data_IF_170995888739
#
_entry.id   IF_170995888739
#
_cell.length_a   1.000
_cell.length_b   1.000
_cell.length_c   1.000
_cell.angle_alpha   90.00
_cell.angle_beta   90.00
_cell.angle_gamma   90.00
#
_symmetry.space_group_name_H-M   'P 1'
#
loop_
_entity.id
_entity.type
_entity.pdbx_description
1 polymer ?
#
# COMPACT_ATOMS: atom_id res chain seq x y z
N UNK A 1 -0.39 21.43 6.13
CA UNK A 1 0.76 20.52 5.63
C UNK A 1 1.19 19.36 6.41
N UNK A 2 1.45 18.62 5.93
CA UNK A 2 2.18 17.16 6.20
C UNK A 2 3.52 18.05 6.59
N UNK A 3 4.21 17.71 8.34
CA UNK A 3 5.57 18.04 7.96
C UNK A 3 6.48 17.59 7.52
N UNK A 4 7.63 19.05 6.81
CA UNK A 4 8.68 18.24 6.02
C UNK A 4 9.45 16.64 6.75
N UNK A 5 9.48 16.05 6.02
CA UNK A 5 10.02 14.77 6.26
C UNK A 5 11.58 15.25 6.99
N UNK A 6 11.96 14.46 8.07
CA UNK A 6 13.41 14.48 8.38
C UNK A 6 14.09 14.16 7.18
N UNK A 7 13.80 12.89 6.43
CA UNK A 7 15.28 12.65 5.47
C UNK A 7 15.41 13.40 3.96
N UNK A 8 14.52 14.78 4.07
CA UNK A 8 14.78 15.38 3.00
C UNK A 8 14.15 14.71 1.59
N UNK A 9 13.58 13.75 1.77
CA UNK A 9 12.82 13.78 0.32
C UNK A 9 11.17 13.31 1.00
N UNK A 10 10.30 12.93 0.20
CA UNK A 10 8.64 12.55 0.23
C UNK A 10 8.63 11.41 -0.14
N UNK A 11 7.93 10.64 -0.42
CA UNK A 11 7.30 9.81 -0.48
C UNK A 11 7.70 8.69 -1.71
N UNK A 12 7.54 9.84 -2.98
CA UNK A 12 8.20 9.62 -4.29
C UNK A 12 9.78 9.04 -4.32
N UNK A 13 10.94 10.30 -3.74
CA UNK A 13 11.89 10.19 -3.66
C UNK A 13 12.16 8.88 -2.68
N UNK A 14 10.78 8.52 -1.60
CA UNK A 14 11.80 7.36 -0.90
C UNK A 14 11.67 5.99 -2.23
N UNK A 15 10.28 6.29 -2.55
CA UNK A 15 10.15 5.28 -3.83
C UNK A 15 11.41 5.03 -4.76
N UNK A 16 11.96 5.89 -5.37
CA UNK A 16 12.80 5.97 -6.61
C UNK A 16 13.92 5.64 -5.63
N UNK A 17 14.63 6.45 -4.52
CA UNK A 17 15.84 5.89 -4.16
C UNK A 17 16.01 4.25 -3.34
N UNK A 18 14.90 3.43 -3.37
CA UNK A 18 14.79 2.20 -3.04
C UNK A 18 14.91 1.02 -4.29
N UNK A 19 14.10 1.63 -5.31
CA UNK A 19 13.81 1.11 -6.46
C UNK A 19 15.46 1.08 -7.26
N UNK A 20 15.98 1.96 -7.05
CA UNK A 20 17.36 2.25 -7.70
C UNK A 20 18.37 1.47 -6.69
N UNK A 21 18.52 1.58 -5.84
CA UNK A 21 19.63 0.83 -5.08
C UNK A 21 18.80 -1.50 -5.42
N UNK A 22 17.60 -1.38 -5.41
CA UNK A 22 17.08 -2.61 -5.81
C UNK A 22 17.33 -2.83 -7.59
N UNK A 23 17.20 -2.37 -8.46
CA UNK A 23 18.10 -2.31 -9.27
C UNK A 23 19.25 -2.61 -9.66
N UNK A 24 19.99 -1.83 -9.27
CA UNK A 24 21.95 -2.17 -9.24
C UNK A 24 21.98 -3.29 -8.35
N UNK A 25 21.47 -4.08 -7.59
CA UNK A 25 22.00 -5.50 -6.58
C UNK A 25 21.31 -6.70 -8.19
N UNK A 26 20.12 -6.03 -8.54
CA UNK A 26 19.62 -6.99 -9.59
C UNK A 26 19.90 -7.18 -10.69
N UNK A 27 21.07 -6.43 -11.36
CA UNK A 27 21.35 -5.57 -12.72
C UNK A 27 22.85 -6.65 -12.54
N UNK A 28 23.74 -6.50 -10.93
CA UNK A 28 25.01 -7.09 -10.64
C UNK A 28 25.11 -8.77 -10.14
N UNK A 29 24.09 -9.00 -10.20
CA UNK A 29 23.63 -10.20 -9.91
C UNK A 29 22.64 -11.22 -10.54
N UNK A 30 21.90 -10.76 -11.87
CA UNK A 30 21.38 -11.32 -12.73
C UNK A 30 19.71 -11.53 -12.13
N UNK A 31 19.44 -10.96 -10.57
CA UNK A 31 18.28 -10.74 -10.77
C UNK A 31 16.98 -10.70 -11.16
N UNK A 32 15.93 -11.35 -10.60
CA UNK A 32 14.47 -10.74 -11.26
C UNK A 32 14.27 -9.71 -10.08
N UNK A 33 13.20 -8.94 -10.21
CA UNK A 33 12.59 -8.33 -9.52
C UNK A 33 10.85 -8.42 -10.04
N UNK A 34 10.07 -8.56 -8.17
CA UNK A 34 9.26 -8.76 -8.30
C UNK A 34 8.56 -7.12 -8.10
N UNK A 35 7.45 -6.60 -8.56
CA UNK A 35 7.62 -4.62 -9.06
C UNK A 35 6.44 -4.30 -7.84
N UNK A 36 6.51 -5.28 -6.15
CA UNK A 36 5.48 -4.49 -5.79
C UNK A 36 5.41 -3.64 -5.24
N UNK A 37 6.61 -2.67 -4.87
CA UNK A 37 6.41 -1.04 -4.59
C UNK A 37 6.28 -0.48 -5.66
N UNK A 38 6.24 -0.72 -7.67
CA UNK A 38 5.90 0.09 -8.18
C UNK A 38 4.28 0.00 -8.70
N UNK A 39 4.14 -1.09 -7.93
CA UNK A 39 2.60 -1.64 -8.01
C UNK A 39 1.52 -0.55 -7.08
N UNK A 40 2.30 -0.51 -6.13
CA UNK A 40 1.93 0.65 -5.17
C UNK A 40 1.67 2.12 -5.95
N UNK A 41 3.02 2.15 -6.41
CA UNK A 41 3.01 3.71 -7.13
C UNK A 41 1.91 3.69 -7.64
N UNK A 42 1.68 2.93 -8.98
CA UNK A 42 0.77 2.90 -9.61
C UNK A 42 -0.71 3.02 -9.15
N UNK A 43 -1.20 2.08 -7.81
CA UNK A 43 -1.81 2.33 -7.48
C UNK A 43 -2.35 3.93 -6.62
N UNK A 44 -1.32 4.28 -5.81
CA UNK A 44 -1.15 5.73 -5.52
C UNK A 44 -1.62 6.49 -6.35
N UNK A 45 -0.91 6.46 -7.47
CA UNK A 45 -1.28 7.15 -8.54
C UNK A 45 -2.37 7.47 -9.55
N UNK A 46 -3.14 6.26 -9.91
CA UNK A 46 -4.59 6.02 -10.12
C UNK A 46 -5.87 6.16 -8.99
N UNK A 47 -5.45 6.41 -7.81
CA UNK A 47 -6.45 6.50 -6.65
C UNK A 47 -7.05 8.09 -6.60
N UNK A 48 -8.52 8.08 -7.17
CA UNK A 48 -9.09 9.64 -7.33
C UNK A 48 -9.30 9.92 -5.77
N UNK A 49 -9.82 9.35 -4.96
CA UNK A 49 -10.06 9.62 -3.64
C UNK A 49 -8.66 9.85 -3.11
N UNK A 50 -8.02 10.62 -2.69
CA UNK A 50 -6.68 10.57 -2.21
C UNK A 50 -6.74 10.54 -1.00
N UNK A 51 -6.24 9.89 0.33
CA UNK A 51 -6.50 9.54 1.67
C UNK A 51 -5.97 11.49 2.28
N UNK A 52 -6.42 11.72 3.47
CA UNK A 52 -6.58 12.82 3.91
C UNK A 52 -5.79 12.45 5.37
N UNK A 53 -4.77 12.51 5.55
CA UNK A 53 -4.29 12.37 6.74
C UNK A 53 -4.95 13.50 7.91
N UNK A 54 -5.79 12.49 9.12
CA UNK A 54 -6.74 13.35 10.11
C UNK A 54 -6.09 14.06 11.03
N UNK A 55 -6.25 15.32 11.44
CA UNK A 55 -6.29 16.67 11.93
C UNK A 55 -5.45 15.81 13.32
N UNK A 56 -4.60 16.33 14.21
CA UNK A 56 -4.00 15.87 15.20
C UNK A 56 -4.99 16.51 16.35
N UNK A 57 -5.91 17.23 16.34
CA UNK A 57 -7.05 17.14 17.41
C UNK A 57 -8.08 16.81 16.85
N UNK A 58 -8.54 16.44 15.94
CA UNK A 58 -9.87 15.11 15.30
C UNK A 58 -9.13 13.79 16.23
N UNK A 59 -8.00 13.59 15.73
CA UNK A 59 -7.32 12.43 16.29
C UNK A 59 -8.33 11.91 17.92
N UNK A 60 -8.06 12.85 18.55
CA UNK A 60 -8.58 13.08 20.22
C UNK A 60 -9.82 12.69 20.60
N UNK A 61 -10.26 12.78 19.67
CA UNK A 61 -12.29 13.24 19.76
C UNK A 61 -12.68 11.73 19.28
N UNK A 62 -11.88 10.56 18.46
CA UNK A 62 -12.16 9.64 18.59
C UNK A 62 -12.35 8.43 19.68
N UNK A 63 -13.35 7.83 20.12
CA UNK A 63 -14.01 6.40 20.80
C UNK A 63 -13.96 5.42 20.35
N UNK A 64 -13.47 4.49 20.90
CA UNK A 64 -13.86 3.23 20.39
C UNK A 64 -15.73 2.48 20.79
N UNK A 65 -16.00 2.02 19.14
CA UNK A 65 -14.96 1.46 17.83
C UNK A 65 -14.87 2.42 16.83
N UNK A 66 -14.85 3.90 16.70
CA UNK A 66 -14.77 4.68 15.42
C UNK A 66 -13.30 4.78 15.06
N UNK A 67 -12.95 4.86 14.04
CA UNK A 67 -12.25 5.12 13.74
C UNK A 67 -11.63 6.16 12.28
N UNK A 68 -10.47 7.25 12.27
CA UNK A 68 -10.29 8.19 11.19
C UNK A 68 -10.80 7.58 9.74
N UNK A 69 -11.08 8.28 8.97
CA UNK A 69 -11.23 7.45 7.56
C UNK A 69 -9.95 6.96 7.12
N UNK A 70 -9.97 5.92 6.95
CA UNK A 70 -9.08 5.01 6.44
C UNK A 70 -8.86 4.84 5.04
N UNK A 71 -9.87 5.34 3.93
CA UNK A 71 -9.97 5.11 2.45
C UNK A 71 -9.20 6.19 2.06
N UNK A 72 -8.35 5.65 1.05
CA UNK A 72 -7.61 6.61 -0.35
C UNK A 72 -6.01 6.29 -0.38
N UNK A 73 -5.76 5.29 0.19
CA UNK A 73 -4.13 4.56 0.61
C UNK A 73 -4.23 3.41 0.50
N UNK A 74 -3.46 2.62 0.24
CA UNK A 74 -3.42 0.98 0.42
C UNK A 74 -2.27 0.70 1.56
N UNK A 75 -1.41 1.76 1.91
CA UNK A 75 -0.66 1.53 2.95
C UNK A 75 -1.23 2.15 4.40
N UNK A 76 -0.95 1.91 4.92
CA UNK A 76 -0.93 2.29 6.66
C UNK A 76 -3.02 1.59 6.91
N UNK A 77 -3.15 1.73 8.13
CA UNK A 77 -4.54 1.35 8.93
C UNK A 77 -3.95 1.80 10.47
N UNK A 78 -5.55 2.34 11.05
CA UNK A 78 -5.68 2.83 12.10
C UNK A 78 -6.47 1.98 13.17
N UNK A 79 -6.33 1.63 14.11
CA UNK A 79 -6.54 0.58 15.10
C UNK A 79 -6.85 1.00 16.52
N UNK A 80 -7.52 0.69 17.06
CA UNK A 80 -7.68 0.25 18.88
C UNK A 80 -6.79 -0.78 19.30
N UNK A 81 -5.58 -0.50 20.10
CA UNK A 81 -4.73 -1.43 20.50
C UNK A 81 -4.78 -1.35 22.73
N UNK A 82 -5.13 -2.24 22.84
CA UNK A 82 -5.06 -2.43 24.52
C UNK A 82 -3.04 -2.14 25.00
N UNK A 83 -2.68 -1.02 25.27
CA UNK A 83 -1.74 -0.97 25.98
C UNK A 83 -1.37 -1.19 27.36
N UNK A 84 0.10 -1.50 27.79
CA UNK A 84 0.34 -1.74 29.24
C UNK A 84 -0.58 -1.36 30.18
N UNK A 85 -1.33 0.04 30.20
CA UNK A 85 -2.09 0.79 30.82
C UNK A 85 -3.29 0.42 31.31
N UNK A 86 -3.76 -0.88 30.56
CA UNK A 86 -4.35 -1.54 30.47
C UNK A 86 -5.71 -0.69 29.63
N UNK A 87 -5.25 0.25 29.16
CA UNK A 87 -6.34 1.24 28.07
C UNK A 87 -6.44 1.22 26.67
N UNK A 88 -7.44 0.86 26.11
CA UNK A 88 -7.62 1.53 24.34
C UNK A 88 -7.18 2.43 24.03
N UNK A 89 -5.97 2.48 23.12
CA UNK A 89 -5.46 3.39 22.69
C UNK A 89 -5.13 3.87 21.28
N UNK A 90 -5.80 4.99 20.54
CA UNK A 90 -5.73 4.77 18.99
C UNK A 90 -4.42 5.07 18.27
N UNK A 91 -3.78 3.74 17.94
CA UNK A 91 -2.24 3.80 17.03
C UNK A 91 -2.83 3.98 15.59
N UNK A 92 -1.36 3.77 15.15
CA UNK A 92 -1.60 3.77 13.37
C UNK A 92 0.03 2.90 12.79
N UNK A 93 -0.39 2.08 12.04
CA UNK A 93 0.36 1.76 10.81
C UNK A 93 0.83 2.95 9.70
N UNK A 94 1.85 2.92 10.09
CA UNK A 94 1.86 4.22 8.75
C UNK A 94 2.98 3.17 7.63
N UNK A 95 3.38 2.22 7.59
CA UNK A 95 4.26 1.42 7.02
C UNK A 95 4.24 0.21 6.33
N UNK A 96 3.63 -0.57 6.89
CA UNK A 96 2.59 -2.08 6.28
C UNK A 96 1.59 -1.95 5.37
N UNK A 97 1.41 -2.76 4.39
CA UNK A 97 -0.35 -2.67 3.64
C UNK A 97 -1.12 -2.48 4.67
N UNK A 98 -2.56 -1.94 3.82
CA UNK A 98 -3.70 -2.39 4.45
C UNK A 98 -4.36 -3.64 3.86
N UNK A 99 -5.30 -4.01 3.61
CA UNK A 99 -6.26 -5.11 2.91
C UNK A 99 -5.72 -4.69 1.47
N UNK A 100 -5.98 -3.34 1.20
CA UNK A 100 -6.43 -3.54 -0.43
C UNK A 100 -4.63 -3.61 -0.79
N UNK A 101 -4.09 -3.42 0.15
CA UNK A 101 -2.38 -3.43 -0.32
C UNK A 101 -2.17 -4.93 -0.49
N UNK A 102 -2.64 -5.77 0.79
CA UNK A 102 -1.89 -6.98 1.36
C UNK A 102 -2.72 -7.88 -0.40
N UNK A 103 -3.69 -7.67 -1.01
CA UNK A 103 -4.61 -8.04 -2.20
C UNK A 103 -3.28 -7.93 -3.53
N UNK A 104 -3.21 -6.41 -3.34
CA UNK A 104 -2.16 -6.12 -4.41
C UNK A 104 -1.34 -6.92 -4.51
N UNK A 105 -0.48 -6.85 -3.65
CA UNK A 105 0.52 -7.43 -3.61
C UNK A 105 0.58 -9.37 -4.18
N UNK A 106 0.12 -9.84 -3.02
CA UNK A 106 -1.14 -10.96 -3.42
C UNK A 106 -0.86 -11.28 -4.80
N UNK A 107 -2.08 -10.77 -5.63
CA UNK A 107 -2.01 -10.80 -7.20
C UNK A 107 -0.49 -10.78 -8.26
N UNK A 108 0.30 -9.47 -7.40
CA UNK A 108 1.25 -9.39 -8.11
C UNK A 108 2.16 -10.37 -8.15
N UNK A 109 2.66 -11.07 -6.77
CA UNK A 109 3.57 -12.25 -7.06
C UNK A 109 2.42 -13.58 -7.66
N UNK A 110 1.62 -13.23 -7.52
CA UNK A 110 0.63 -14.55 -8.43
C UNK A 110 0.71 -14.36 -10.13
N UNK A 111 0.58 -13.23 -10.44
CA UNK A 111 0.91 -12.68 -11.82
C UNK A 111 2.11 -13.37 -12.48
N UNK A 112 3.28 -12.61 -11.41
CA UNK A 112 4.78 -12.82 -11.84
C UNK A 112 5.20 -14.21 -11.83
N UNK A 113 4.62 -14.75 -10.69
CA UNK A 113 5.67 -16.24 -10.48
C UNK A 113 4.57 -17.26 -11.28
N UNK A 114 3.57 -17.38 -11.71
CA UNK A 114 2.81 -18.24 -12.57
C UNK A 114 2.80 -17.68 -14.06
N UNK A 115 2.85 -16.51 -14.40
CA UNK A 115 2.97 -16.07 -16.30
C UNK A 115 1.54 -16.34 -16.34
N UNK A 116 0.51 -15.56 -15.20
CA UNK A 116 -1.03 -14.94 -15.17
C UNK A 116 -1.31 -13.29 -15.47
N UNK A 117 -2.57 -13.02 -15.37
CA UNK A 117 -3.14 -12.05 -15.91
C UNK A 117 -4.00 -11.22 -14.77
N UNK A 118 -4.18 -10.17 -14.72
CA UNK A 118 -5.58 -9.58 -14.32
C UNK A 118 -6.55 -10.59 -14.31
N UNK A 119 -6.80 -10.72 -15.49
CA UNK A 119 -8.12 -11.69 -16.23
C UNK A 119 -8.04 -13.08 -15.00
N UNK A 120 -6.93 -13.74 -14.79
CA UNK A 120 -6.87 -14.83 -13.90
C UNK A 120 -7.42 -15.07 -12.72
N UNK A 121 -7.11 -13.74 -11.94
CA UNK A 121 -7.60 -13.59 -10.40
C UNK A 121 -8.98 -13.57 -10.42
N UNK A 122 -9.74 -14.66 -9.91
CA UNK A 122 -10.74 -15.16 -10.21
C UNK A 122 -10.99 -14.66 -8.16
N UNK A 123 -10.32 -14.50 -7.39
CA UNK A 123 -10.22 -14.60 -6.10
C UNK A 123 -10.95 -13.17 -5.96
N UNK A 124 -11.69 -12.41 -5.25
CA UNK A 124 -11.83 -11.28 -4.12
C UNK A 124 -12.29 -11.46 -2.86
N UNK A 125 -11.33 -11.02 -1.97
CA UNK A 125 -11.69 -11.25 -0.23
C UNK A 125 -13.16 -10.74 0.01
N UNK A 126 -13.73 -11.45 0.64
CA UNK A 126 -15.24 -10.49 1.54
C UNK A 126 -15.26 -9.17 1.73
N UNK A 127 -13.65 -8.69 2.08
CA UNK A 127 -13.78 -7.10 2.54
C UNK A 127 -13.48 -6.26 1.45
N UNK A 128 -12.79 -6.93 0.13
CA UNK A 128 -12.64 -6.03 -0.81
C UNK A 128 -13.80 -6.12 -2.12
N UNK A 129 -14.69 -5.24 -2.94
CA UNK A 129 -15.70 -5.56 -3.68
C UNK A 129 -14.81 -5.87 -5.13
N UNK A 130 -15.76 -6.57 -5.56
CA UNK A 130 -15.44 -7.14 -7.09
C UNK A 130 -14.68 -6.30 -7.93
N UNK A 131 -15.18 -4.90 -7.93
CA UNK A 131 -14.64 -3.59 -9.05
C UNK A 131 -13.60 -3.37 -8.21
N UNK A 132 -13.63 -2.89 -6.84
CA UNK A 132 -11.74 -2.63 -6.62
C UNK A 132 -10.88 -3.94 -6.82
N UNK A 133 -11.24 -5.30 -6.44
CA UNK A 133 -10.50 -6.34 -6.61
C UNK A 133 -9.37 -6.58 -8.19
N UNK A 134 -10.53 -6.22 -8.72
CA UNK A 134 -10.21 -5.73 -10.38
C UNK A 134 -9.12 -5.20 -10.61
N UNK A 135 -9.82 -3.72 -10.14
CA UNK A 135 -8.94 -2.77 -10.33
C UNK A 135 -7.68 -2.47 -9.63
N UNK A 136 -6.95 -3.79 -8.24
CA UNK A 136 -6.46 -4.00 -7.99
C UNK A 136 -5.24 -4.42 -8.90
N UNK A 137 -5.39 -5.98 -9.19
CA UNK A 137 -4.78 -6.58 -9.98
C UNK A 137 -4.57 -6.17 -11.24
N UNK A 138 -5.42 -5.13 -12.04
CA UNK A 138 -5.31 -4.76 -12.96
C UNK A 138 -3.47 -3.74 -13.04
N UNK A 139 -4.17 -2.79 -11.92
CA UNK A 139 -2.58 -1.95 -11.45
C UNK A 139 -1.20 -2.94 -11.14
N UNK A 140 -1.51 -4.48 -10.61
CA UNK A 140 -0.44 -5.16 -10.65
C UNK A 140 -0.08 -6.02 -12.31
N UNK A 141 -1.04 -6.32 -12.53
CA UNK A 141 -0.21 -6.66 -14.18
C UNK A 141 0.36 -5.67 -14.52
N UNK A 142 -0.33 -4.10 -14.68
CA UNK A 142 0.29 -3.32 -15.56
C UNK A 142 1.85 -2.86 -14.87
N UNK A 143 2.10 -3.36 -13.84
CA UNK A 143 3.16 -2.95 -12.66
C UNK A 143 4.19 -4.38 -13.11
N UNK A 144 4.25 -5.26 -13.42
CA UNK A 144 4.41 -6.44 -14.44
C UNK A 144 4.99 -5.96 -15.33
N UNK A 145 4.05 -5.70 -16.29
CA UNK A 145 4.47 -5.34 -17.52
C UNK A 145 5.46 -3.95 -17.99
N UNK A 146 5.39 -3.66 -17.09
CA UNK A 146 5.89 -2.01 -17.15
C UNK A 146 7.52 -1.61 -16.21
N UNK A 147 7.63 -2.53 -15.35
CA UNK A 147 8.58 -2.41 -14.37
C UNK A 147 10.04 -3.28 -15.33
N UNK A 148 10.87 -1.79 -15.54
CA UNK A 148 11.95 -1.76 -16.05
C UNK A 148 13.22 -2.09 -15.27
#
# INVERSE_FOLDING_TARGET
>A
MLPNPKWGFDQNGMYERLTDNYRTLAKKYGFRIIPTGFAVQIVRGKTVDKFVPCAPAELKSFNPPDLPKQAGDIVGKFYWMKHRDGKLHLDRDTIHLNRRGEYLQGCVWYMFLFNRTAADVKFAPPSISNPDAQFLAECGEKAIRDFK
#
